data_IF_894438159093
#
_entry.id   IF_894438159093
#
_cell.length_a   1.000
_cell.length_b   1.000
_cell.length_c   1.000
_cell.angle_alpha   90.00
_cell.angle_beta   90.00
_cell.angle_gamma   90.00
#
_symmetry.space_group_name_H-M   'P 1'
#
loop_
_entity.id
_entity.type
_entity.pdbx_description
1 polymer ?
#
# COMPACT_ATOMS: atom_id res chain seq x y z
N UNK A 1 15.83 -0.32 -12.26
CA UNK A 1 15.28 0.22 -11.08
C UNK A 1 15.24 1.95 -11.77
N UNK A 2 13.58 1.38 -11.64
CA UNK A 2 13.25 3.24 -12.39
C UNK A 2 13.73 4.28 -11.30
N UNK A 3 14.54 5.39 -11.16
CA UNK A 3 14.66 6.64 -10.18
C UNK A 3 13.76 7.62 -10.20
N UNK A 4 13.29 7.73 -11.17
CA UNK A 4 11.72 8.71 -11.66
C UNK A 4 10.77 8.15 -11.37
N UNK A 5 9.96 8.91 -10.61
CA UNK A 5 8.23 8.38 -10.18
C UNK A 5 7.46 9.50 -11.45
N UNK A 6 6.64 7.89 -11.39
CA UNK A 6 5.48 8.68 -12.33
C UNK A 6 4.84 9.69 -11.96
N UNK A 7 4.91 10.89 -12.80
CA UNK A 7 4.25 12.28 -12.29
C UNK A 7 3.42 12.60 -13.51
N UNK A 8 2.12 12.97 -13.36
CA UNK A 8 1.15 12.81 -14.62
C UNK A 8 0.38 14.34 -13.79
N UNK A 9 0.42 15.53 -14.58
CA UNK A 9 -0.59 16.91 -13.89
C UNK A 9 -1.95 16.25 -14.35
N UNK A 10 -2.71 16.58 -13.19
CA UNK A 10 -4.40 16.52 -13.48
C UNK A 10 -4.77 16.20 -14.41
N UNK A 11 -4.83 17.70 -15.54
CA UNK A 11 -4.80 17.84 -16.84
C UNK A 11 -5.00 16.47 -17.53
N UNK A 12 -3.88 16.27 -17.79
CA UNK A 12 -3.68 14.83 -18.54
C UNK A 12 -4.18 13.37 -17.86
N UNK A 13 -5.05 13.27 -16.23
CA UNK A 13 -5.15 12.37 -16.18
C UNK A 13 -7.12 12.79 -16.44
N UNK A 14 -7.53 14.29 -16.40
CA UNK A 14 -8.82 14.62 -17.01
C UNK A 14 -9.20 13.74 -18.58
N UNK A 15 -8.09 14.13 -19.29
CA UNK A 15 -7.90 13.70 -21.03
C UNK A 15 -8.09 12.06 -21.06
N UNK A 16 -7.39 11.52 -19.86
CA UNK A 16 -7.31 10.15 -20.41
C UNK A 16 -7.19 9.27 -18.97
N UNK A 17 -8.51 9.34 -18.23
CA UNK A 17 -8.18 8.59 -16.88
C UNK A 17 -7.74 6.70 -17.66
N UNK A 18 -8.44 6.37 -18.23
CA UNK A 18 -8.36 4.93 -18.54
C UNK A 18 -6.85 4.72 -18.84
N UNK A 19 -5.94 5.50 -19.57
CA UNK A 19 -4.82 5.02 -19.93
C UNK A 19 -4.31 5.35 -18.71
N UNK A 20 -4.07 5.95 -17.77
CA UNK A 20 -3.16 6.16 -16.74
C UNK A 20 -3.91 5.23 -16.00
N UNK A 21 -4.87 4.96 -15.55
CA UNK A 21 -5.25 3.45 -15.03
C UNK A 21 -4.35 2.50 -15.31
N UNK A 22 -4.50 1.79 -16.62
CA UNK A 22 -3.69 1.16 -17.36
C UNK A 22 -2.36 1.23 -17.01
N UNK A 23 -2.12 2.14 -16.93
CA UNK A 23 -0.42 2.21 -16.81
C UNK A 23 0.15 2.18 -15.61
N UNK A 24 -0.64 2.53 -14.31
CA UNK A 24 -0.64 2.24 -13.38
C UNK A 24 -0.92 0.36 -12.73
N UNK A 25 -1.62 -0.23 -13.29
CA UNK A 25 -1.73 -1.21 -13.02
C UNK A 25 -1.26 -2.35 -13.84
N UNK A 26 -0.55 -1.67 -14.77
CA UNK A 26 0.55 -2.34 -15.85
C UNK A 26 1.92 -2.70 -15.03
N UNK A 27 2.47 -1.42 -14.21
CA UNK A 27 3.55 -1.33 -13.87
C UNK A 27 3.72 -1.58 -12.43
N UNK A 28 2.77 -1.75 -11.66
CA UNK A 28 2.55 -1.70 -10.17
C UNK A 28 3.21 -0.68 -9.34
N UNK A 29 3.41 0.27 -9.94
CA UNK A 29 4.25 1.52 -9.43
C UNK A 29 3.34 2.08 -9.02
N UNK A 30 3.06 3.18 -8.48
CA UNK A 30 1.88 4.49 -8.14
C UNK A 30 1.98 5.65 -8.86
N UNK A 31 1.36 6.18 -9.70
CA UNK A 31 1.31 7.78 -10.33
C UNK A 31 1.40 8.53 -9.46
N UNK A 32 1.94 9.42 -9.36
CA UNK A 32 1.67 10.54 -8.87
C UNK A 32 1.02 12.09 -9.61
N UNK A 33 -0.26 12.55 -8.94
CA UNK A 33 -0.76 13.43 -9.62
C UNK A 33 -0.58 14.78 -8.97
N UNK A 34 0.08 15.55 -9.74
CA UNK A 34 0.08 17.21 -9.55
C UNK A 34 -0.62 17.68 -9.82
N UNK A 35 -1.20 18.66 -9.58
CA UNK A 35 -1.68 20.07 -9.55
C UNK A 35 -1.44 21.19 -9.49
N UNK A 36 -1.12 22.06 -9.92
CA UNK A 36 -0.42 23.46 -9.39
C UNK A 36 1.08 23.24 -9.49
N UNK A 37 1.80 22.56 -9.88
CA UNK A 37 3.16 21.61 -9.43
C UNK A 37 3.35 21.19 -8.35
N UNK A 38 2.33 20.98 -7.79
CA UNK A 38 2.27 19.94 -6.33
C UNK A 38 2.02 18.60 -6.83
N UNK A 39 2.40 17.56 -5.73
CA UNK A 39 1.68 16.27 -5.82
C UNK A 39 -0.01 16.45 -4.69
N UNK A 40 -0.98 16.31 -5.41
CA UNK A 40 -1.95 16.33 -4.36
C UNK A 40 -2.74 15.03 -4.61
N UNK A 41 -2.46 13.96 -5.64
CA UNK A 41 -3.15 12.41 -4.99
C UNK A 41 -2.37 11.78 -5.62
N UNK A 42 -1.98 10.14 -5.54
CA UNK A 42 -1.37 9.10 -5.66
C UNK A 42 -2.31 8.20 -6.10
N UNK A 43 -2.24 7.73 -7.62
CA UNK A 43 -3.30 6.54 -8.24
C UNK A 43 -2.25 5.54 -8.35
N UNK A 44 -2.71 4.24 -7.87
CA UNK A 44 -2.47 3.19 -7.37
C UNK A 44 -2.95 1.86 -7.36
N UNK A 45 -2.50 1.28 -8.33
CA UNK A 45 -3.44 -0.06 -9.02
C UNK A 45 -4.18 -0.72 -7.69
N UNK A 46 -5.49 -1.11 -7.47
CA UNK A 46 -5.90 -2.24 -6.47
C UNK A 46 -4.90 -3.25 -5.99
N UNK A 47 -4.49 -3.84 -6.97
CA UNK A 47 -3.23 -4.90 -6.64
C UNK A 47 -2.12 -4.29 -5.56
N UNK A 48 -1.34 -3.33 -6.21
CA UNK A 48 -0.64 -3.05 -5.25
C UNK A 48 -0.41 -2.11 -3.64
N UNK A 49 -1.80 -1.65 -3.87
CA UNK A 49 -2.78 -1.12 -2.85
C UNK A 49 -3.13 -1.89 -1.32
N UNK A 50 -3.46 -3.00 -2.09
CA UNK A 50 -3.91 -4.39 -0.67
C UNK A 50 -2.74 -4.72 -0.51
N UNK A 51 -1.75 -4.95 -1.77
CA UNK A 51 -0.09 -5.77 -1.18
C UNK A 51 0.41 -4.54 0.12
N UNK A 52 0.46 -3.15 -0.16
CA UNK A 52 1.08 -2.12 0.88
C UNK A 52 0.19 -2.51 1.89
N UNK A 53 -1.01 -2.51 2.25
CA UNK A 53 -1.89 -2.46 3.46
C UNK A 53 -1.58 -4.27 4.27
N UNK A 54 -1.45 -4.94 3.35
CA UNK A 54 -1.05 -6.39 3.62
C UNK A 54 0.14 -6.01 4.49
N UNK A 55 0.98 -5.62 4.04
CA UNK A 55 2.41 -5.34 4.60
C UNK A 55 2.62 -4.68 5.87
N UNK A 56 1.61 -3.28 6.00
CA UNK A 56 1.93 -2.87 7.02
C UNK A 56 1.26 -3.14 8.09
N UNK A 57 -0.23 -4.18 7.92
CA UNK A 57 -1.02 -5.16 8.50
C UNK A 57 0.10 -6.61 9.80
N UNK A 58 0.87 -6.77 8.48
CA UNK A 58 1.67 -7.55 9.40
C UNK A 58 2.76 -7.18 9.78
N UNK A 59 3.18 -5.64 10.22
CA UNK A 59 4.06 -5.03 10.88
C UNK A 59 3.75 -4.51 11.88
N UNK A 60 2.72 -4.71 12.28
CA UNK A 60 1.65 -3.71 13.29
C UNK A 60 1.53 -4.81 13.98
N UNK A 61 1.41 -5.91 13.52
CA UNK A 61 1.26 -7.63 14.26
C UNK A 61 2.76 -7.90 15.20
N UNK A 62 3.71 -7.72 14.13
CA UNK A 62 4.84 -8.13 14.62
C UNK A 62 5.53 -7.05 15.43
N UNK A 63 5.42 -5.65 15.35
CA UNK A 63 5.41 -4.61 16.39
C UNK A 63 4.73 -4.98 17.51
N UNK A 64 3.33 -5.69 18.01
CA UNK A 64 2.68 -5.68 19.00
C UNK A 64 3.29 -7.37 19.83
N UNK A 65 3.63 -7.72 18.58
CA UNK A 65 4.16 -9.29 19.22
C UNK A 65 5.78 -8.60 20.28
N UNK A 66 6.37 -8.32 19.43
CA UNK A 66 7.69 -7.42 20.12
C UNK A 66 7.43 -6.33 21.92
N UNK A 67 6.27 -6.06 22.12
CA UNK A 67 5.43 -5.43 22.86
C UNK A 67 5.54 -6.16 23.75
N UNK A 68 4.37 -7.15 23.42
CA UNK A 68 4.30 -8.12 24.66
C UNK A 68 5.33 -8.68 25.10
N UNK A 69 6.32 -9.49 24.17
CA UNK A 69 7.39 -9.76 24.63
C UNK A 69 7.94 -9.11 25.63
N UNK A 70 8.44 -8.12 25.57
CA UNK A 70 9.36 -6.94 26.17
C UNK A 70 8.55 -6.86 27.53
N UNK A 71 6.98 -7.03 27.54
CA UNK A 71 6.22 -6.96 28.55
C UNK A 71 6.10 -7.97 29.19
N UNK A 72 6.56 -8.97 29.31
CA UNK A 72 6.67 -10.58 29.54
C UNK A 72 5.68 -11.29 29.29
N UNK A 73 4.66 -11.05 28.13
CA UNK A 73 3.66 -12.03 27.70
C UNK A 73 4.07 -12.86 26.93
N UNK A 74 3.90 -14.17 27.26
CA UNK A 74 3.85 -14.66 25.71
C UNK A 74 3.58 -14.76 25.10
N UNK A 75 4.07 -15.23 23.81
CA UNK A 75 3.83 -14.90 22.19
C UNK A 75 3.20 -16.12 21.70
N UNK A 76 2.02 -16.36 21.38
CA UNK A 76 1.22 -17.58 20.66
C UNK A 76 1.27 -17.29 19.42
N UNK A 77 2.05 -17.95 18.82
CA UNK A 77 2.23 -18.39 17.00
C UNK A 77 1.08 -18.69 16.21
N UNK A 78 0.39 -19.15 16.68
CA UNK A 78 -1.44 -19.50 16.44
C UNK A 78 -1.96 -18.57 16.71
N UNK A 79 -2.11 -17.85 17.56
CA UNK A 79 -3.26 -16.64 17.85
C UNK A 79 -2.12 -15.38 16.85
N UNK A 80 -1.24 -15.28 16.43
CA UNK A 80 -0.67 -13.97 15.59
C UNK A 80 -0.83 -14.27 13.98
N UNK A 81 -1.18 -15.51 13.79
CA UNK A 81 -0.98 -16.58 12.59
C UNK A 81 -2.67 -15.91 11.97
N UNK A 82 -3.14 -16.60 13.65
CA UNK A 82 -4.74 -16.11 12.93
C UNK A 82 -5.47 -14.75 12.94
N UNK A 83 -4.66 -13.94 13.69
CA UNK A 83 -4.66 -12.52 13.51
C UNK A 83 -4.05 -12.04 12.14
N UNK A 84 -3.17 -12.32 11.50
CA UNK A 84 -3.05 -11.53 10.66
C UNK A 84 -3.54 -12.50 9.20
N UNK A 85 -4.18 -13.56 9.21
CA UNK A 85 -5.14 -13.88 8.35
C UNK A 85 -6.41 -13.42 8.11
N UNK A 86 -6.87 -12.88 9.46
CA UNK A 86 -8.26 -12.87 9.44
C UNK A 86 -7.45 -10.95 8.97
N UNK A 87 -6.94 -10.17 9.22
CA UNK A 87 -6.28 -8.63 8.47
C UNK A 87 -6.48 -9.36 7.34
N UNK A 88 -5.26 -9.91 6.59
CA UNK A 88 -5.40 -10.01 5.20
C UNK A 88 -6.74 -10.75 4.59
N UNK A 89 -7.87 -11.22 5.15
CA UNK A 89 -9.07 -11.41 4.32
C UNK A 89 -9.77 -10.11 4.63
N UNK A 90 -9.94 -9.21 5.09
CA UNK A 90 -10.32 -8.18 4.83
C UNK A 90 -10.05 -7.73 3.77
N UNK A 91 -12.01 -6.97 3.15
CA UNK A 91 -11.56 -6.32 1.63
C UNK A 91 -11.26 -5.28 2.03
#
# INVERSE_FOLDING_TARGET
>A
MSVMPNIVPISELRQDASAIVKRASASGDPVFITQHGRTSAVLQSAGAYERTQRELAILRILAQGEADIEAGVGLDMDVVMAEAGALLAQP
#
